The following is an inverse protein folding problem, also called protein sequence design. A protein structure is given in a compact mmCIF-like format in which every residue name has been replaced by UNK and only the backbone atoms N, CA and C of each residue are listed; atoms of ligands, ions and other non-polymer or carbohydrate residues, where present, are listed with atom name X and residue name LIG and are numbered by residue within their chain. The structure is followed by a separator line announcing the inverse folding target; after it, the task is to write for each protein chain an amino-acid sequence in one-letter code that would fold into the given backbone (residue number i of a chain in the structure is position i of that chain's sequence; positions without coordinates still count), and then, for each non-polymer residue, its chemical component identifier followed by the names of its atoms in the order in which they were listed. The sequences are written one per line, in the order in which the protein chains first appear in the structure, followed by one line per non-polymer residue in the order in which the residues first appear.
data_IF_695220219082
#
_entry.id   IF_695220219082
#
_cell.length_a   1.000
_cell.length_b   1.000
_cell.length_c   1.000
_cell.angle_alpha   90.00
_cell.angle_beta   90.00
_cell.angle_gamma   90.00
#
_symmetry.space_group_name_H-M   'P 1'
#
loop_
_entity.id
_entity.type
_entity.pdbx_description
1 polymer ?
#
# COMPACT_ATOMS: atom_id res chain seq x y z
N UNK A 1 5.79 -22.57 -2.31
CA UNK A 1 4.85 -22.31 -3.31
C UNK A 1 5.75 -23.04 -4.66
N UNK A 2 6.53 -22.36 -4.93
CA UNK A 2 7.34 -23.45 -6.19
C UNK A 2 6.82 -25.12 -5.72
N UNK A 3 6.92 -25.86 -5.17
CA UNK A 3 7.05 -26.86 -4.77
C UNK A 3 5.78 -27.31 -4.59
N UNK A 4 4.27 -26.66 -4.33
CA UNK A 4 3.35 -26.69 -3.32
C UNK A 4 2.07 -26.11 -4.57
N UNK A 5 2.35 -25.71 -5.55
CA UNK A 5 1.61 -25.31 -6.76
C UNK A 5 0.87 -24.33 -6.90
N UNK A 6 1.93 -23.58 -6.26
CA UNK A 6 1.58 -21.85 -6.56
C UNK A 6 1.18 -21.22 -5.21
N UNK A 7 0.50 -20.24 -5.39
CA UNK A 7 0.28 -18.95 -4.08
C UNK A 7 -0.08 -17.95 -4.27
N UNK A 8 -0.41 -16.54 -3.23
CA UNK A 8 -0.76 -15.05 -3.25
C UNK A 8 0.49 -14.72 -2.55
N UNK A 9 0.94 -13.89 -2.98
CA UNK A 9 2.03 -12.92 -2.03
C UNK A 9 0.92 -11.55 -1.87
N UNK A 10 1.11 -10.26 -1.07
CA UNK A 10 0.59 -8.88 -0.94
C UNK A 10 2.12 -8.43 -0.42
N UNK A 11 2.60 -7.92 -0.99
CA UNK A 11 3.39 -6.57 -0.29
C UNK A 11 3.32 -5.41 0.20
N UNK A 12 3.22 -4.83 1.14
CA UNK A 12 2.89 -3.69 1.68
C UNK A 12 4.03 -2.68 1.42
N UNK A 13 3.68 -1.81 0.28
CA UNK A 13 4.29 -0.28 -0.15
C UNK A 13 3.52 0.83 0.49
N UNK A 14 3.17 1.70 -0.12
CA UNK A 14 2.49 2.74 0.18
C UNK A 14 2.23 3.94 -0.82
N UNK A 15 1.80 4.21 -1.06
CA UNK A 15 0.86 5.39 -1.90
C UNK A 15 2.48 6.31 -2.02
N UNK A 16 3.47 6.53 -1.38
CA UNK A 16 4.49 7.09 -1.68
C UNK A 16 5.43 6.21 -2.09
N UNK A 17 5.22 5.14 -3.00
CA UNK A 17 5.59 4.10 -3.74
C UNK A 17 5.02 4.06 -5.16
N UNK A 18 4.24 5.28 -5.77
CA UNK A 18 4.02 5.86 -6.87
C UNK A 18 3.76 7.61 -7.30
N UNK A 19 4.12 8.39 -6.17
CA UNK A 19 4.25 9.63 -5.92
C UNK A 19 5.64 10.15 -4.48
N UNK A 20 6.02 11.42 -4.99
CA UNK A 20 6.95 11.52 -3.79
C UNK A 20 6.54 13.16 -2.72
N UNK A 21 7.12 13.19 -1.83
CA UNK A 21 6.87 14.12 -1.04
C UNK A 21 8.36 14.66 -0.51
N UNK A 22 8.66 16.15 0.14
CA UNK A 22 9.79 16.74 0.34
C UNK A 22 10.29 15.60 1.83
N UNK A 23 11.96 15.80 1.49
CA UNK A 23 11.82 14.85 3.16
C UNK A 23 11.74 13.83 3.37
N UNK A 24 11.46 12.68 2.54
CA UNK A 24 11.11 11.33 2.59
C UNK A 24 11.87 10.60 1.65
N UNK A 25 12.75 11.08 0.85
CA UNK A 25 14.10 10.35 0.11
C UNK A 25 14.08 8.78 0.40
N UNK A 26 14.16 8.47 1.03
CA UNK A 26 14.74 6.86 2.09
C UNK A 26 13.76 6.02 1.92
N UNK A 27 12.70 6.85 2.55
CA UNK A 27 11.46 5.59 2.69
C UNK A 27 10.53 5.96 1.32
N UNK A 28 10.82 6.76 0.12
CA UNK A 28 10.07 6.78 -1.02
C UNK A 28 10.84 6.07 -1.53
N UNK A 29 12.30 5.88 -1.75
CA UNK A 29 13.25 4.97 -2.63
C UNK A 29 12.98 3.67 -2.33
N UNK A 30 12.26 3.08 -1.18
CA UNK A 30 12.72 2.05 -0.50
C UNK A 30 10.62 1.39 -0.83
N UNK A 31 9.58 2.37 -0.94
CA UNK A 31 8.74 1.93 -1.31
C UNK A 31 8.26 1.96 -2.50
N UNK A 32 8.79 2.64 -3.26
CA UNK A 32 8.87 2.55 -5.05
C UNK A 32 9.71 0.77 -5.32
N UNK A 33 10.93 0.81 -4.24
CA UNK A 33 11.55 -0.66 -4.71
C UNK A 33 10.45 -1.80 -4.20
N UNK A 34 9.92 -1.57 -3.69
CA UNK A 34 8.83 -2.36 -2.93
C UNK A 34 7.83 -3.01 -4.12
N UNK A 35 7.21 -1.75 -5.02
CA UNK A 35 6.42 -1.78 -6.23
C UNK A 35 6.99 -2.56 -7.07
N UNK A 36 8.62 -2.03 -7.34
CA UNK A 36 9.09 -2.76 -8.54
C UNK A 36 9.48 -4.42 -8.19
N UNK A 37 9.93 -4.87 -7.03
CA UNK A 37 9.66 -6.17 -6.77
C UNK A 37 8.84 -6.67 -6.91
N UNK A 38 7.83 -6.25 -6.60
CA UNK A 38 6.21 -7.02 -6.79
C UNK A 38 5.92 -7.13 -8.60
N UNK A 39 6.65 -6.37 -9.39
CA UNK A 39 6.41 -6.31 -10.25
C UNK A 39 7.42 -7.18 -11.54
N UNK A 40 8.54 -7.45 -10.75
CA UNK A 40 9.31 -8.22 -11.43
C UNK A 40 8.82 -9.36 -10.97
N UNK A 41 8.74 -10.06 -9.56
CA UNK A 41 8.48 -11.31 -8.98
C UNK A 41 6.88 -11.61 -9.73
N UNK A 42 6.15 -10.60 -10.00
CA UNK A 42 4.70 -11.38 -11.06
C UNK A 42 4.94 -11.92 -11.78
N UNK A 43 6.05 -11.12 -13.01
CA UNK A 43 6.14 -11.54 -14.23
C UNK A 43 7.06 -12.52 -14.11
N UNK A 44 7.92 -12.82 -13.14
CA UNK A 44 8.49 -14.28 -12.91
C UNK A 44 8.72 -15.43 -12.54
N UNK A 45 7.27 -15.26 -11.78
CA UNK A 45 6.75 -16.42 -11.13
C UNK A 45 5.15 -16.96 -11.44
N UNK A 46 4.59 -15.65 -12.18
CA UNK A 46 3.31 -15.67 -12.27
C UNK A 46 2.80 -17.67 -13.22
N UNK A 47 3.60 -17.50 -14.70
CA UNK A 47 3.36 -18.91 -15.18
C UNK A 47 3.45 -19.91 -14.12
N UNK A 48 3.78 -19.91 -13.43
CA UNK A 48 3.86 -21.16 -12.00
C UNK A 48 3.01 -21.05 -11.07
N UNK A 49 1.73 -20.24 -11.06
CA UNK A 49 0.50 -20.18 -10.62
C UNK A 49 1.03 -19.54 -9.26
N UNK A 50 1.73 -18.49 -9.11
CA UNK A 50 2.41 -17.69 -7.70
C UNK A 50 1.89 -15.97 -8.35
N UNK A 51 0.69 -15.97 -7.85
CA UNK A 51 0.20 -14.32 -7.98
C UNK A 51 1.17 -13.31 -6.80
N UNK A 52 1.62 -12.25 -7.46
CA UNK A 52 2.47 -11.55 -6.45
C UNK A 52 1.67 -9.51 -6.62
N UNK A 53 1.43 -9.21 -5.46
CA UNK A 53 0.93 -7.83 -5.70
C UNK A 53 1.11 -6.72 -4.58
N UNK A 54 0.43 -5.49 -4.59
CA UNK A 54 1.05 -4.72 -3.26
C UNK A 54 -0.02 -3.97 -3.00
N UNK A 55 -0.50 -3.62 -1.97
CA UNK A 55 -1.25 -2.55 -1.51
C UNK A 55 -0.59 -1.28 -1.12
N UNK A 56 -1.15 0.02 -1.40
CA UNK A 56 -0.17 1.47 -1.30
C UNK A 56 -1.50 1.78 -0.30
N UNK A 57 -1.23 1.53 1.02
CA UNK A 57 -2.08 2.08 1.81
C UNK A 57 -1.64 3.79 1.74
N UNK A 58 -3.02 4.70 1.75
CA UNK A 58 -3.18 5.99 2.24
C UNK A 58 -2.42 6.51 3.69
N UNK A 59 -2.32 7.17 4.71
CA UNK A 59 -2.60 7.54 6.09
C UNK A 59 -3.34 6.58 6.70
N UNK A 60 -2.62 5.85 7.76
CA UNK A 60 -3.62 4.89 8.08
C UNK A 60 -2.95 5.17 9.98
N UNK A 61 -4.47 5.14 10.56
CA UNK A 61 -4.82 5.39 12.02
C UNK A 61 -3.94 4.16 13.23
N UNK A 62 -2.65 4.14 12.75
CA UNK A 62 -1.85 3.02 13.43
C UNK A 62 -1.70 3.53 15.20
N UNK A 63 -1.56 2.66 15.80
CA UNK A 63 -0.59 3.53 17.23
C UNK A 63 -0.05 4.28 17.04
N UNK A 64 0.86 4.42 16.06
CA UNK A 64 2.19 5.09 16.06
C UNK A 64 1.67 6.44 15.08
N UNK A 65 0.45 6.59 14.33
CA UNK A 65 0.23 7.66 13.42
C UNK A 65 -0.85 8.13 14.56
N UNK A 66 -1.16 8.03 15.08
CA UNK A 66 -3.06 8.33 16.03
C UNK A 66 -1.89 9.17 17.15
N UNK A 67 -0.48 8.86 17.65
CA UNK A 67 0.29 9.31 18.37
C UNK A 67 0.58 10.78 18.44
N UNK A 68 0.92 10.95 16.69
CA UNK A 68 1.51 11.52 16.19
C UNK A 68 0.28 12.86 15.67
N UNK A 69 -0.85 12.31 15.20
CA UNK A 69 -2.06 13.13 14.97
C UNK A 69 -2.38 13.78 16.46
N UNK A 70 -2.23 12.87 17.49
CA UNK A 70 -2.62 13.60 18.61
C UNK A 70 -1.36 14.82 19.08
N UNK A 71 -1.03 15.14 18.48
CA UNK A 71 0.44 15.91 18.96
C UNK A 71 -0.18 17.53 18.03
N UNK A 72 0.00 18.44 19.03
CA UNK A 72 -0.38 19.99 18.45
C UNK A 72 0.96 19.93 17.65
N UNK A 73 2.10 20.11 18.04
CA UNK A 73 3.64 19.81 16.89
C UNK A 73 3.37 19.72 15.68
N UNK A 74 2.41 18.20 15.49
CA UNK A 74 2.05 17.68 14.40
C UNK A 74 1.07 17.91 13.75
N UNK A 75 -0.24 18.36 14.25
CA UNK A 75 -1.22 18.48 13.88
C UNK A 75 -1.54 19.07 12.54
N UNK A 76 -0.42 20.63 12.10
CA UNK A 76 -0.47 21.32 10.90
C UNK A 76 0.01 20.32 9.69
N UNK A 77 0.96 19.60 9.94
CA UNK A 77 1.27 18.63 9.24
C UNK A 77 0.35 17.83 8.69
N UNK A 78 -0.25 17.15 9.65
CA UNK A 78 -1.64 15.92 9.20
C UNK A 78 -2.77 16.60 8.66
N UNK A 79 -3.29 17.89 9.02
CA UNK A 79 -4.22 18.45 8.35
C UNK A 79 -4.01 18.53 6.93
N UNK A 80 -2.64 19.24 6.80
CA UNK A 80 -2.48 19.16 4.94
C UNK A 80 -2.17 17.75 4.09
N UNK A 81 -1.93 16.39 5.06
CA UNK A 81 -2.28 15.66 4.51
C UNK A 81 -3.44 15.34 4.56
N UNK A 82 -4.42 15.00 5.44
CA UNK A 82 -5.97 15.04 5.52
C UNK A 82 -6.56 15.66 4.47
N UNK A 83 -6.41 16.85 4.14
CA UNK A 83 -6.93 17.74 2.92
C UNK A 83 -6.33 16.19 1.24
N UNK A 84 -5.45 16.36 1.11
CA UNK A 84 -5.09 15.53 0.15
C UNK A 84 -5.97 13.93 0.30
N UNK A 85 -6.79 13.76 1.28
CA UNK A 85 -7.54 12.26 1.70
C UNK A 85 -9.13 12.57 0.77
N UNK A 86 -9.43 12.91 -0.34
CA UNK A 86 -10.36 13.37 -0.70
C UNK A 86 -11.84 12.07 0.14
N UNK A 87 -11.65 11.17 0.31
CA UNK A 87 -12.56 10.58 1.74
C UNK A 87 -12.73 11.37 2.60
N UNK A 88 -12.45 12.50 3.00
CA UNK A 88 -12.26 13.72 4.19
C UNK A 88 -11.70 12.87 5.56
N UNK A 89 -11.33 11.58 5.92
CA UNK A 89 -10.45 10.96 6.33
C UNK A 89 -9.27 10.16 6.49
N UNK A 90 -8.44 9.52 7.52
CA UNK A 90 -7.62 8.63 7.51
C UNK A 90 -8.19 7.28 7.27
N UNK A 91 -7.25 6.39 6.80
CA UNK A 91 -7.81 5.10 7.09
C UNK A 91 -7.78 4.06 8.26
N UNK A 92 -8.48 3.17 8.68
CA UNK A 92 -8.42 1.89 9.61
C UNK A 92 -7.47 0.86 9.45
N UNK A 93 -6.71 -0.21 10.17
CA UNK A 93 -5.63 -1.04 9.58
C UNK A 93 -6.70 -2.21 8.85
N UNK A 94 -7.81 -2.33 8.83
CA UNK A 94 -8.50 -3.34 9.22
C UNK A 94 -9.22 -2.72 7.57
N UNK A 95 -9.30 -1.54 7.04
CA UNK A 95 -9.44 -1.52 5.78
C UNK A 95 -8.06 -1.85 4.77
N UNK A 96 -7.11 -1.52 5.24
CA UNK A 96 -6.08 -2.08 4.54
C UNK A 96 -5.81 -3.53 4.69
N UNK A 97 -6.10 -4.57 5.56
CA UNK A 97 -6.53 -5.94 5.85
C UNK A 97 -7.82 -6.47 4.89
N UNK A 98 -8.94 -6.26 4.31
CA UNK A 98 -9.85 -6.53 3.54
C UNK A 98 -9.19 -6.43 2.62
N UNK A 99 -8.12 -5.05 2.02
CA UNK A 99 -7.70 -5.44 0.81
C UNK A 99 -6.36 -6.18 0.78
N UNK A 100 -5.74 -6.39 1.61
CA UNK A 100 -4.97 -7.72 1.71
C UNK A 100 -5.48 -8.91 1.54
N UNK A 101 -6.86 -8.82 2.52
CA UNK A 101 -7.40 -10.49 2.01
C UNK A 101 -7.93 -10.75 1.05
N UNK A 102 -8.76 -10.16 0.48
CA UNK A 102 -9.25 -9.90 -1.24
C UNK A 102 -7.80 -10.54 -2.07
N UNK A 103 -6.99 -9.65 -2.04
CA UNK A 103 -5.92 -9.87 -3.08
C UNK A 103 -5.35 -11.31 -2.95
N UNK A 104 -5.08 -11.84 -1.53
CA UNK A 104 -4.96 -13.17 -1.08
C UNK A 104 -6.01 -14.32 -1.61
N UNK A 105 -6.93 -14.04 -2.14
CA UNK A 105 -8.42 -14.76 -2.02
C UNK A 105 -8.29 -15.42 -3.50
N UNK A 106 -9.19 -16.44 -3.72
CA UNK A 106 -9.40 -16.82 -5.46
C UNK A 106 -10.10 -15.78 -6.39
N UNK A 107 -10.71 -14.76 -5.17
CA UNK A 107 -11.71 -13.84 -5.87
C UNK A 107 -10.74 -12.63 -7.14
N UNK A 108 -9.45 -12.60 -6.40
CA UNK A 108 -8.37 -11.47 -7.35
C UNK A 108 -7.69 -12.45 -8.19
N UNK A 109 -7.75 -14.01 -8.36
CA UNK A 109 -7.43 -14.44 -9.35
C UNK A 109 -6.89 -14.17 -10.71
N UNK A 110 -7.01 -13.21 -11.01
CA UNK A 110 -6.42 -12.38 -12.49
C UNK A 110 -5.90 -11.44 -11.93
N UNK A 111 -5.40 -11.13 -10.90
CA UNK A 111 -4.73 -10.13 -10.77
C UNK A 111 -3.15 -10.50 -10.18
N UNK A 112 -2.06 -9.93 -10.90
CA UNK A 112 -0.88 -10.21 -10.57
C UNK A 112 -0.03 -9.03 -10.98
N UNK A 113 1.17 -8.56 -10.36
CA UNK A 113 1.61 -7.26 -10.49
C UNK A 113 0.72 -6.03 -10.32
N UNK A 114 -0.23 -5.91 -9.59
CA UNK A 114 -0.85 -4.75 -9.40
C UNK A 114 -0.20 -3.95 -8.09
N UNK A 115 -0.14 -2.34 -8.22
CA UNK A 115 -0.25 -2.06 -7.03
C UNK A 115 -1.62 -1.08 -6.99
N UNK A 116 -2.13 -1.67 -5.84
CA UNK A 116 -3.30 -1.42 -5.04
C UNK A 116 -3.46 -0.46 -4.32
N UNK A 117 -4.45 0.29 -4.62
CA UNK A 117 -4.07 2.05 -3.71
C UNK A 117 -5.10 1.87 -2.92
N UNK A 118 -5.12 2.03 -1.35
CA UNK A 118 -6.22 1.70 -0.49
C UNK A 118 -6.11 3.39 0.54
N UNK A 119 -6.43 4.12 0.08
CA UNK A 119 -5.63 5.39 0.17
C UNK A 119 -6.17 6.36 0.90
N UNK A 120 -8.03 6.45 0.23
CA UNK A 120 -9.37 7.23 0.44
C UNK A 120 -8.95 8.44 -0.71
N UNK A 121 -8.23 8.18 -1.84
CA UNK A 121 -8.29 8.87 -2.98
C UNK A 121 -6.81 9.64 -3.39
N UNK A 122 -6.18 9.36 -2.80
CA UNK A 122 -4.75 10.55 -2.14
C UNK A 122 -4.01 10.14 -3.13
N UNK A 123 -3.76 9.32 -3.96
CA UNK A 123 -3.72 9.22 -5.92
C UNK A 123 -3.84 9.75 -6.53
N UNK A 124 -5.26 10.24 -6.37
CA UNK A 124 -6.74 10.89 -7.40
C UNK A 124 -6.52 12.22 -7.51
N UNK A 125 -5.63 12.75 -6.68
CA UNK A 125 -5.17 14.27 -6.46
C UNK A 125 -4.01 15.05 -6.71
#
# INVERSE_FOLDING_TARGET
MLSTGGGSIVNTASSLGQVAIKNAGEYITAKHGVVGLTRAAAADYGAQGIRVNAVLPGITLTPMISRLVSDENFKPIFDRILERHPIGRFGQPSEIGEAVKWLLSSDASFMNGAALAVDGGYLAT
#
